data_IF_353403440557
#
_entry.id   IF_353403440557
#
_cell.length_a   1.000
_cell.length_b   1.000
_cell.length_c   1.000
_cell.angle_alpha   90.00
_cell.angle_beta   90.00
_cell.angle_gamma   90.00
#
_symmetry.space_group_name_H-M   'P 1'
#
loop_
_entity.id
_entity.type
_entity.pdbx_description
1 polymer ?
#
# COMPACT_ATOMS: atom_id res chain seq x y z
N UNK A 1 19.03 12.11 60.08
CA UNK A 1 18.20 11.25 59.59
C UNK A 1 17.29 12.30 58.27
N UNK A 2 17.95 12.91 57.29
CA UNK A 2 18.08 14.17 57.35
C UNK A 2 17.64 14.51 55.83
N UNK A 3 16.02 15.01 55.86
CA UNK A 3 15.53 15.93 54.32
C UNK A 3 16.67 17.37 54.47
N UNK A 4 16.11 18.96 53.59
CA UNK A 4 16.51 19.59 53.24
C UNK A 4 17.93 19.69 53.11
N UNK A 5 18.09 20.96 51.96
CA UNK A 5 19.25 22.12 51.33
C UNK A 5 20.33 21.50 50.44
N UNK A 6 20.62 22.27 49.31
CA UNK A 6 19.94 23.64 49.37
C UNK A 6 20.40 24.02 47.75
N UNK A 7 19.92 24.91 47.07
CA UNK A 7 20.18 25.60 46.40
C UNK A 7 21.32 26.23 45.61
N UNK A 8 21.04 26.90 44.50
CA UNK A 8 21.82 27.78 44.13
C UNK A 8 23.05 28.09 42.84
N UNK A 9 22.43 27.44 41.78
CA UNK A 9 23.70 28.58 40.68
C UNK A 9 22.13 28.80 39.40
N UNK A 10 21.37 29.78 39.40
CA UNK A 10 21.28 30.43 38.35
C UNK A 10 22.36 31.03 37.98
N UNK A 11 22.56 31.08 36.41
CA UNK A 11 21.71 32.51 35.21
C UNK A 11 21.55 32.10 33.62
N UNK A 12 20.80 31.75 33.12
CA UNK A 12 21.07 32.87 31.95
C UNK A 12 22.11 32.80 30.86
N UNK A 13 21.42 32.27 29.22
CA UNK A 13 22.36 32.52 28.39
C UNK A 13 21.60 32.67 27.13
N UNK A 14 21.06 34.21 26.84
CA UNK A 14 20.50 34.41 25.56
C UNK A 14 19.82 33.73 24.44
N UNK A 15 18.47 34.12 24.11
CA UNK A 15 17.40 33.77 23.17
C UNK A 15 18.21 34.80 21.90
N UNK A 16 18.30 34.10 21.17
CA UNK A 16 18.10 34.59 19.72
C UNK A 16 16.98 34.45 19.18
N UNK A 17 16.14 35.33 18.82
CA UNK A 17 14.94 35.52 18.19
C UNK A 17 14.69 35.59 16.56
N UNK A 18 14.45 34.79 16.11
CA UNK A 18 14.15 35.03 14.68
C UNK A 18 12.86 33.81 14.25
N UNK A 19 12.46 34.23 13.77
CA UNK A 19 11.14 33.92 13.44
C UNK A 19 10.05 32.65 12.91
N UNK A 20 8.91 32.19 13.55
CA UNK A 20 8.41 31.00 12.43
C UNK A 20 8.58 29.90 12.98
N UNK A 21 8.72 28.92 13.85
CA UNK A 21 8.63 27.55 13.35
C UNK A 21 7.19 27.27 13.23
N UNK A 22 6.63 27.54 12.24
CA UNK A 22 5.24 26.77 11.82
C UNK A 22 5.27 25.05 11.85
N UNK A 23 5.00 24.69 13.41
CA UNK A 23 4.41 23.79 13.45
C UNK A 23 3.58 22.98 12.26
N UNK A 24 4.46 22.37 11.50
CA UNK A 24 4.01 21.17 10.42
C UNK A 24 2.91 20.48 11.15
N UNK A 25 1.75 20.64 11.32
CA UNK A 25 0.91 20.17 11.58
C UNK A 25 0.79 18.91 10.25
N UNK A 26 1.79 18.12 10.49
CA UNK A 26 1.42 16.67 8.90
C UNK A 26 -0.23 16.35 10.22
N UNK A 27 -1.42 16.80 9.37
CA UNK A 27 -2.45 16.19 8.94
C UNK A 27 -2.31 15.19 8.48
N UNK A 28 -2.59 13.63 9.60
CA UNK A 28 -2.53 12.25 9.17
C UNK A 28 -3.96 12.41 8.37
N UNK A 29 -3.89 12.65 7.19
CA UNK A 29 -4.81 12.97 6.38
C UNK A 29 -5.68 11.08 6.55
N UNK A 30 -6.59 11.16 7.21
CA UNK A 30 -7.30 10.02 7.59
C UNK A 30 -7.27 9.13 6.14
N UNK A 31 -6.75 7.96 6.20
CA UNK A 31 -6.17 6.97 5.02
C UNK A 31 -7.97 6.54 5.08
N UNK A 32 -8.48 6.62 3.85
CA UNK A 32 -9.82 6.34 3.58
C UNK A 32 -9.38 4.78 3.66
N UNK A 33 -10.34 4.01 4.50
CA UNK A 33 -10.44 2.44 4.56
C UNK A 33 -9.86 2.03 3.28
N UNK A 34 -8.75 0.71 3.17
CA UNK A 34 -8.47 0.52 1.53
C UNK A 34 -9.57 -0.04 0.82
N UNK A 35 -10.33 -0.39 1.45
CA UNK A 35 -11.83 -0.68 0.67
C UNK A 35 -12.21 0.03 -0.19
N UNK A 36 -11.99 1.32 -0.10
CA UNK A 36 -12.62 3.30 -1.24
C UNK A 36 -12.20 3.23 -1.88
N UNK A 37 -10.59 2.37 -2.12
CA UNK A 37 -9.35 3.09 -2.93
C UNK A 37 -9.72 1.96 -4.61
N UNK A 38 -9.74 2.71 -5.77
CA UNK A 38 -9.10 1.74 -6.77
C UNK A 38 -7.88 0.76 -6.65
N UNK A 39 -8.19 -0.67 -6.87
CA UNK A 39 -7.38 -1.41 -7.02
C UNK A 39 -5.45 -0.80 -7.22
N UNK A 40 -5.67 -0.17 -7.85
CA UNK A 40 -4.50 0.41 -8.77
C UNK A 40 -3.90 1.69 -7.34
N UNK A 41 -4.42 1.84 -6.60
CA UNK A 41 -4.16 3.10 -5.81
C UNK A 41 -3.60 2.06 -4.77
N UNK A 42 -4.87 1.54 -3.93
CA UNK A 42 -4.13 0.20 -3.30
C UNK A 42 -2.68 -0.42 -3.49
N UNK A 43 -2.39 -1.03 -4.85
CA UNK A 43 -1.28 -1.45 -5.18
C UNK A 43 -0.21 -0.16 -4.66
N UNK A 44 -0.28 1.00 -5.48
CA UNK A 44 0.40 1.87 -5.24
C UNK A 44 1.11 2.72 -4.31
N UNK A 45 0.41 2.56 -3.06
CA UNK A 45 0.13 2.91 -1.82
C UNK A 45 0.68 2.52 -0.85
N UNK A 46 0.88 1.26 -1.08
CA UNK A 46 1.37 0.05 -0.17
C UNK A 46 2.57 0.11 -0.83
N UNK A 47 3.17 -0.20 -2.16
CA UNK A 47 4.48 0.07 -2.68
C UNK A 47 5.52 1.27 -2.03
N UNK A 48 4.72 2.11 -2.00
CA UNK A 48 4.96 4.10 -1.95
C UNK A 48 5.44 4.14 -0.34
N UNK A 49 4.54 3.41 0.73
CA UNK A 49 4.41 2.87 2.14
C UNK A 49 5.44 2.66 2.27
N UNK A 50 6.10 1.12 1.64
CA UNK A 50 7.52 0.64 1.91
C UNK A 50 8.87 0.70 1.36
N UNK A 51 8.52 2.11 0.19
CA UNK A 51 9.96 2.86 -0.10
C UNK A 51 10.42 3.67 0.58
N UNK A 52 9.40 4.48 1.14
CA UNK A 52 9.55 5.38 2.07
C UNK A 52 10.06 4.25 3.53
N UNK A 53 9.63 3.62 3.88
CA UNK A 53 10.16 3.05 5.13
C UNK A 53 11.69 2.49 5.04
N UNK A 54 12.56 2.50 3.52
CA UNK A 54 13.39 2.47 3.68
C UNK A 54 14.55 3.60 2.65
N UNK A 55 14.02 4.52 2.84
CA UNK A 55 14.03 5.96 2.31
C UNK A 55 14.50 6.30 0.59
N UNK A 56 13.63 5.46 -0.03
CA UNK A 56 13.93 5.42 -1.40
C UNK A 56 12.70 6.18 -2.51
N UNK A 57 13.09 6.78 -3.15
CA UNK A 57 12.00 7.78 -3.84
C UNK A 57 10.47 6.73 -4.26
N UNK A 58 9.07 7.63 -4.23
CA UNK A 58 8.23 7.01 -4.57
C UNK A 58 7.93 6.71 -6.38
N UNK A 59 7.14 5.51 -6.49
CA UNK A 59 7.00 5.21 -7.65
C UNK A 59 5.54 6.26 -8.22
N UNK A 60 5.73 6.34 -9.51
CA UNK A 60 4.03 6.60 -9.96
C UNK A 60 3.40 5.60 -10.75
N UNK A 61 2.30 5.42 -11.11
CA UNK A 61 2.07 4.48 -11.69
C UNK A 61 1.69 4.75 -13.41
N UNK A 62 1.83 3.81 -13.92
CA UNK A 62 2.41 3.88 -15.92
C UNK A 62 1.24 2.71 -16.16
N UNK A 63 -0.11 3.48 -16.95
CA UNK A 63 -0.71 3.03 -17.42
C UNK A 63 -0.63 1.93 -18.70
N UNK A 64 0.49 1.94 -19.72
CA UNK A 64 1.00 1.03 -20.18
C UNK A 64 1.64 0.04 -19.51
N UNK A 65 2.22 -0.42 -18.20
CA UNK A 65 3.14 -1.39 -17.76
C UNK A 65 1.58 -1.75 -16.75
N UNK A 66 0.26 -1.24 -16.67
CA UNK A 66 -0.91 -1.61 -15.58
C UNK A 66 -1.68 -2.63 -17.04
N UNK A 67 -1.59 -2.11 -18.33
CA UNK A 67 -2.43 -3.18 -18.95
C UNK A 67 -1.56 -4.11 -19.57
N UNK A 68 -0.25 -3.84 -19.71
CA UNK A 68 0.31 -5.41 -19.86
C UNK A 68 0.35 -6.21 -18.34
N UNK A 69 0.39 -5.67 -17.64
CA UNK A 69 0.05 -7.31 -16.47
C UNK A 69 -1.42 -7.21 -16.06
N UNK A 70 -2.20 -6.43 -16.42
CA UNK A 70 -3.96 -7.19 -17.02
C UNK A 70 -3.84 -7.88 -18.03
N UNK A 71 -3.33 -8.15 -18.79
CA UNK A 71 -3.09 -9.05 -19.92
C UNK A 71 -2.56 -10.33 -19.54
N UNK A 72 -1.27 -10.56 -18.94
CA UNK A 72 -0.36 -11.39 -18.25
C UNK A 72 -1.22 -12.26 -17.53
N UNK A 73 -1.59 -11.69 -16.93
CA UNK A 73 -2.86 -11.74 -15.52
C UNK A 73 -4.03 -12.85 -16.41
N UNK A 74 -4.44 -12.30 -16.92
CA UNK A 74 -5.83 -12.64 -17.64
C UNK A 74 -5.08 -14.52 -18.59
N UNK A 75 -3.77 -14.10 -19.04
CA UNK A 75 -3.23 -15.46 -19.63
C UNK A 75 -2.53 -16.56 -18.58
N UNK A 76 -2.38 -16.18 -17.75
CA UNK A 76 -1.73 -17.48 -16.21
C UNK A 76 -3.62 -17.73 -15.57
N UNK A 77 -4.04 -16.74 -15.57
CA UNK A 77 -5.55 -17.23 -15.09
C UNK A 77 -6.17 -18.57 -16.19
N UNK A 78 -5.77 -18.18 -17.17
CA UNK A 78 -6.51 -19.05 -18.45
C UNK A 78 -5.74 -20.81 -18.73
N UNK A 79 -4.27 -20.11 -18.33
CA UNK A 79 -3.90 -21.57 -18.57
C UNK A 79 -3.33 -22.21 -17.13
N UNK A 80 -4.23 -21.73 -16.42
CA UNK A 80 -3.66 -22.48 -15.17
C UNK A 80 -2.02 -22.44 -14.51
N UNK A 81 -1.40 -22.16 -15.39
CA UNK A 81 0.12 -22.06 -15.20
C UNK A 81 0.82 -20.73 -14.79
N UNK A 82 2.03 -21.27 -13.75
CA UNK A 82 2.53 -20.33 -13.78
C UNK A 82 3.79 -20.38 -14.37
N UNK A 83 3.50 -19.71 -16.06
CA UNK A 83 4.47 -20.02 -17.02
C UNK A 83 6.00 -18.80 -16.16
N UNK A 84 7.38 -19.67 -16.80
CA UNK A 84 8.59 -18.70 -16.76
C UNK A 84 7.86 -17.35 -17.11
N UNK A 85 8.90 -16.51 -15.71
CA UNK A 85 8.67 -14.99 -16.36
C UNK A 85 9.28 -14.45 -17.21
N UNK A 86 10.04 -14.89 -18.21
CA UNK A 86 10.28 -14.80 -19.96
C UNK A 86 9.71 -14.99 -20.71
N UNK A 87 8.23 -15.87 -20.41
CA UNK A 87 7.80 -16.45 -21.72
C UNK A 87 6.09 -15.65 -22.09
N UNK A 88 6.30 -14.24 -21.83
CA UNK A 88 5.48 -13.11 -22.05
C UNK A 88 5.75 -12.12 -23.15
N UNK A 89 6.96 -11.93 -23.63
CA UNK A 89 7.44 -11.01 -24.59
C UNK A 89 7.65 -9.78 -24.27
N UNK A 90 7.78 -9.18 -23.43
CA UNK A 90 8.03 -8.21 -22.43
C UNK A 90 9.24 -8.47 -21.39
N UNK A 91 10.38 -9.57 -21.68
CA UNK A 91 12.01 -9.67 -21.19
C UNK A 91 12.33 -8.40 -20.86
N UNK A 92 13.42 -8.06 -20.13
CA UNK A 92 14.03 -7.02 -19.82
C UNK A 92 13.87 -5.59 -20.08
N UNK A 93 12.69 -5.28 -20.33
CA UNK A 93 11.75 -3.84 -20.00
C UNK A 93 11.70 -3.40 -18.79
N UNK A 94 11.25 -4.25 -18.08
CA UNK A 94 10.79 -3.53 -16.40
C UNK A 94 11.03 -5.03 -15.99
N UNK A 95 10.80 -5.01 -14.34
CA UNK A 95 11.09 -5.94 -13.34
C UNK A 95 9.37 -6.32 -13.12
N UNK A 96 9.28 -7.64 -12.79
CA UNK A 96 7.90 -8.62 -12.57
C UNK A 96 7.81 -8.55 -11.06
N UNK A 97 7.20 -8.57 -10.73
CA UNK A 97 6.37 -9.38 -9.48
C UNK A 97 5.45 -10.45 -9.49
N UNK A 98 5.13 -11.75 -9.30
CA UNK A 98 3.73 -12.17 -9.55
C UNK A 98 3.47 -12.67 -8.34
N UNK A 99 2.17 -12.69 -7.78
CA UNK A 99 1.47 -13.74 -6.86
C UNK A 99 0.35 -14.06 -7.27
N UNK A 100 0.24 -15.36 -6.48
CA UNK A 100 -0.79 -16.15 -7.26
C UNK A 100 -1.45 -16.88 -5.28
N UNK A 101 -3.10 -16.38 -5.23
CA UNK A 101 -3.71 -17.29 -4.06
C UNK A 101 -4.97 -17.60 -4.47
N UNK A 102 -5.48 -18.73 -3.51
CA UNK A 102 -6.63 -19.42 -3.38
C UNK A 102 -7.05 -18.83 -2.61
N UNK A 103 -8.23 -18.80 -2.97
CA UNK A 103 -9.39 -17.92 -1.68
C UNK A 103 -10.97 -18.65 -2.24
N UNK A 104 -12.12 -18.37 -0.84
CA UNK A 104 -13.27 -18.61 -1.55
C UNK A 104 -13.89 -18.45 -2.81
N UNK A 105 -14.47 -19.02 -3.77
CA UNK A 105 -14.87 -18.50 -4.40
C UNK A 105 -16.11 -17.72 -4.16
N UNK A 106 -16.16 -15.97 -3.93
CA UNK A 106 -17.76 -15.64 -3.97
C UNK A 106 -18.51 -16.25 -4.95
N UNK A 107 -19.15 -16.91 -4.73
CA UNK A 107 -20.55 -17.48 -5.11
C UNK A 107 -21.23 -16.18 -4.98
N UNK A 108 -21.09 -15.11 -6.13
CA UNK A 108 -22.15 -13.85 -5.96
C UNK A 108 -23.62 -14.58 -6.56
N UNK A 109 -24.77 -14.80 -5.37
CA UNK A 109 -25.54 -15.84 -4.96
C UNK A 109 -26.32 -16.27 -6.37
N UNK A 110 -26.10 -17.16 -6.57
CA UNK A 110 -26.96 -17.56 -7.35
C UNK A 110 -28.08 -18.43 -6.47
N UNK A 111 -28.83 -18.28 -6.07
CA UNK A 111 -29.90 -18.28 -5.70
C UNK A 111 -30.50 -19.88 -6.47
N UNK A 112 -30.28 -21.27 -6.25
CA UNK A 112 -30.95 -22.20 -6.67
C UNK A 112 -32.73 -21.96 -6.02
N UNK A 113 -33.08 -22.14 -7.30
CA UNK A 113 -34.30 -21.62 -6.85
C UNK A 113 -34.85 -23.20 -6.58
N UNK A 114 -35.63 -23.01 -5.19
CA UNK A 114 -36.10 -23.87 -4.60
C UNK A 114 -36.84 -25.02 -5.21
N UNK A 115 -36.01 -26.61 -4.85
CA UNK A 115 -36.57 -27.63 -5.67
C UNK A 115 -38.28 -27.44 -4.89
N UNK A 116 -39.35 -26.72 -5.70
CA UNK A 116 -40.16 -27.05 -6.03
C UNK A 116 -41.18 -28.25 -6.21
N UNK A 117 -41.53 -29.28 -5.07
CA UNK A 117 -41.82 -30.60 -4.87
C UNK A 117 -43.38 -30.07 -5.92
N UNK A 118 -43.28 -30.62 -7.06
CA UNK A 118 -44.78 -30.77 -7.50
C UNK A 118 -44.84 -31.97 -8.42
N UNK A 119 -45.49 -33.39 -8.12
CA UNK A 119 -46.27 -34.04 -8.49
C UNK A 119 -45.32 -35.11 -8.86
#
# INVERSE_FOLDING_TARGET
MSPFYCCLAAVLSLASASPAAASISVSAAAEPPANSLLPAEQFLRAHNEARAAVGVPPLAWNATMALDAQRYAGELRASCEARPFWAWGTEGLYGRNLYRGSGPRAIQGFTTPSAEHEN
#
